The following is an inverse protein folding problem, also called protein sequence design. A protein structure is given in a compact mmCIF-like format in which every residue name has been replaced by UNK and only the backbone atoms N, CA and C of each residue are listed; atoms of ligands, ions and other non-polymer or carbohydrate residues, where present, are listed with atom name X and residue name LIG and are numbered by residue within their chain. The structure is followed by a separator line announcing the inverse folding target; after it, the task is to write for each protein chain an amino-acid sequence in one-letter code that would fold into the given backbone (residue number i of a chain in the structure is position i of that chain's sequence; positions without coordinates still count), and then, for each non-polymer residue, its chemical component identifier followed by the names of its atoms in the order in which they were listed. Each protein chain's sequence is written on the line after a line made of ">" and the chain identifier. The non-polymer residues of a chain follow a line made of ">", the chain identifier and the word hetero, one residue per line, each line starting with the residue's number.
data_IF_795159587360
#
_entry.id   IF_795159587360
#
_cell.length_a   1.000
_cell.length_b   1.000
_cell.length_c   1.000
_cell.angle_alpha   90.00
_cell.angle_beta   90.00
_cell.angle_gamma   90.00
#
_symmetry.space_group_name_H-M   'P 1'
#
loop_
_entity.id
_entity.type
_entity.pdbx_description
1 polymer ?
#
# COMPACT_ATOMS: atom_id res chain seq x y z
N UNK A 1 -18.56 5.13 1.73
CA UNK A 1 -16.95 5.30 2.09
C UNK A 1 -16.33 4.76 1.08
N UNK A 2 -15.11 5.62 0.44
CA UNK A 2 -14.61 4.39 -0.71
C UNK A 2 -13.09 3.97 -0.19
N UNK A 3 -12.82 3.14 -0.29
CA UNK A 3 -11.66 2.28 0.26
C UNK A 3 -10.32 2.44 -1.30
N UNK A 4 -9.19 2.86 -0.49
CA UNK A 4 -8.46 2.75 -1.94
C UNK A 4 -7.13 2.17 -1.50
N UNK A 5 -6.86 0.83 -1.94
CA UNK A 5 -5.78 0.32 -1.34
C UNK A 5 -4.54 0.26 -2.13
N UNK A 6 -3.24 0.55 -1.91
CA UNK A 6 -2.16 1.00 -2.42
C UNK A 6 -1.47 -0.23 -2.36
N UNK A 7 -1.25 -0.78 -3.04
CA UNK A 7 -0.17 -2.17 -2.96
C UNK A 7 1.23 -1.92 -3.49
N UNK A 8 2.61 -1.94 -2.70
CA UNK A 8 3.49 -1.82 -3.10
C UNK A 8 3.91 -2.55 -2.87
N UNK A 9 5.60 -2.29 -3.76
CA UNK A 9 7.11 -3.12 -3.11
C UNK A 9 7.60 -2.14 -1.98
N UNK A 10 8.82 -2.63 -1.52
CA UNK A 10 9.58 -1.68 -0.76
C UNK A 10 9.97 -0.56 -1.71
N UNK A 11 10.72 0.59 -1.16
CA UNK A 11 11.68 1.77 -1.96
C UNK A 11 10.62 2.08 -3.67
N UNK A 12 9.56 1.98 -3.74
CA UNK A 12 8.24 2.73 -4.30
C UNK A 12 7.82 3.61 -4.18
N UNK A 13 8.14 4.91 -3.37
CA UNK A 13 7.56 6.17 -3.20
C UNK A 13 5.88 5.74 -2.53
N UNK A 14 5.31 4.23 -2.08
CA UNK A 14 4.52 4.71 -1.61
C UNK A 14 3.60 5.34 -0.37
N UNK A 15 4.96 5.65 0.55
CA UNK A 15 4.53 6.75 1.91
C UNK A 15 4.61 7.96 1.04
N UNK A 16 4.98 8.29 -0.29
CA UNK A 16 4.67 9.83 -0.72
C UNK A 16 3.28 9.58 -1.21
N UNK A 17 3.21 9.17 -2.38
CA UNK A 17 1.81 8.84 -2.22
C UNK A 17 0.54 8.90 -1.09
N UNK A 18 0.90 8.27 0.38
CA UNK A 18 0.25 7.95 1.33
C UNK A 18 0.22 9.38 1.99
N UNK A 19 1.27 10.42 2.14
CA UNK A 19 1.22 11.68 2.61
C UNK A 19 0.62 12.96 1.40
N UNK A 20 0.61 12.46 0.26
CA UNK A 20 -0.26 13.12 -0.35
C UNK A 20 -1.51 12.84 -0.31
N UNK A 21 -2.11 12.00 -0.28
CA UNK A 21 -3.47 11.50 -0.03
C UNK A 21 -4.22 11.88 1.16
N UNK A 22 -2.98 12.22 2.85
CA UNK A 22 -3.56 12.47 3.96
C UNK A 22 -3.59 13.96 4.00
N UNK A 23 -3.44 14.96 3.29
CA UNK A 23 -3.86 16.15 2.75
C UNK A 23 -5.16 16.65 2.45
N UNK A 24 -6.04 15.50 1.97
CA UNK A 24 -7.04 15.51 1.26
C UNK A 24 -7.99 15.94 2.63
N UNK A 25 -8.94 16.65 2.79
CA UNK A 25 -9.48 17.50 4.37
C UNK A 25 -10.86 15.60 3.94
N UNK A 26 -11.45 15.44 2.91
CA UNK A 26 -12.14 14.43 2.51
C UNK A 26 -11.66 12.85 2.70
N UNK A 27 -10.16 12.58 3.36
CA UNK A 27 -9.35 11.19 3.30
C UNK A 27 -8.62 11.00 4.77
N UNK A 28 -8.76 9.73 5.08
CA UNK A 28 -8.44 9.58 6.48
C UNK A 28 -7.31 8.36 5.24
N UNK A 29 -5.44 8.30 6.02
CA UNK A 29 -5.23 7.33 5.85
C UNK A 29 -5.00 6.07 7.13
N UNK A 30 -4.70 4.37 6.75
CA UNK A 30 -3.72 4.04 7.08
C UNK A 30 -2.26 3.37 6.75
N UNK A 31 -1.55 3.29 7.81
CA UNK A 31 -0.03 3.01 7.25
C UNK A 31 -0.30 1.13 7.57
N UNK A 32 0.45 0.48 6.52
CA UNK A 32 0.37 -0.63 6.28
C UNK A 32 -0.22 -1.70 8.05
N UNK A 33 -1.33 -1.70 7.89
CA UNK A 33 -2.34 -2.34 8.77
C UNK A 33 -2.07 -3.43 8.96
N UNK A 34 -1.54 -4.56 7.90
CA UNK A 34 -1.23 -5.68 8.12
C UNK A 34 0.32 -6.26 8.83
N UNK A 35 0.85 -5.32 9.40
CA UNK A 35 2.85 -5.12 9.17
C UNK A 35 2.39 -6.67 10.52
N UNK A 36 1.89 -5.85 11.65
CA UNK A 36 1.68 -6.53 13.10
C UNK A 36 2.04 -8.15 12.84
N UNK A 37 0.95 -8.43 11.82
CA UNK A 37 0.39 -9.63 11.22
C UNK A 37 1.67 -11.03 10.44
N UNK A 38 1.96 -9.46 9.27
CA UNK A 38 3.44 -10.37 8.11
C UNK A 38 4.16 -10.58 9.92
N UNK A 39 4.83 -9.90 10.59
CA UNK A 39 6.08 -9.77 11.66
C UNK A 39 5.61 -10.86 12.86
N UNK A 40 4.43 -11.42 13.16
CA UNK A 40 3.81 -12.30 14.20
C UNK A 40 4.17 -13.98 13.07
N UNK A 41 3.64 -14.12 12.05
CA UNK A 41 3.57 -15.07 11.04
C UNK A 41 4.96 -15.65 10.35
N UNK A 42 6.14 -14.63 9.95
CA UNK A 42 7.03 -14.91 9.75
C UNK A 42 8.55 -14.84 10.49
N UNK A 43 8.20 -14.72 11.70
CA UNK A 43 9.12 -14.47 12.70
C UNK A 43 10.47 -14.09 12.81
N UNK A 44 10.18 -12.70 11.41
CA UNK A 44 11.21 -11.78 11.30
C UNK A 44 11.67 -11.14 12.73
N UNK A 45 13.35 -11.27 13.02
CA UNK A 45 13.73 -10.69 13.62
C UNK A 45 13.93 -9.13 12.86
N UNK A 46 12.96 -8.16 13.13
CA UNK A 46 13.42 -6.63 12.88
C UNK A 46 13.62 -6.11 13.92
N UNK A 47 14.31 -4.27 13.70
CA UNK A 47 14.40 -3.63 14.51
C UNK A 47 12.77 -3.06 14.46
N UNK A 48 12.33 -3.09 15.80
CA UNK A 48 10.96 -2.50 16.54
C UNK A 48 9.67 -3.16 16.14
N UNK A 49 10.26 -4.84 16.25
CA UNK A 49 9.20 -5.81 15.98
C UNK A 49 8.04 -5.61 17.05
N UNK A 50 8.97 -5.69 18.52
CA UNK A 50 8.15 -6.21 19.48
C UNK A 50 7.42 -4.35 19.68
N UNK A 51 7.67 -3.66 19.45
CA UNK A 51 7.05 -2.14 19.58
C UNK A 51 6.19 -2.38 18.46
N UNK A 52 5.87 -2.78 17.16
CA UNK A 52 5.01 -2.90 16.38
C UNK A 52 4.27 -3.83 16.88
N UNK A 53 4.33 -4.71 17.11
CA UNK A 53 3.57 -5.70 18.00
C UNK A 53 2.51 -5.48 19.05
N UNK A 54 2.62 -4.83 19.91
CA UNK A 54 2.26 -4.15 20.64
C UNK A 54 1.66 -3.17 20.36
N UNK A 55 1.48 -2.44 19.41
CA UNK A 55 1.29 -1.13 19.14
C UNK A 55 -0.11 -1.40 18.09
N UNK A 56 -0.69 -2.41 17.76
CA UNK A 56 -0.52 -3.18 16.26
C UNK A 56 -1.70 -4.33 16.70
N UNK A 57 -3.24 -4.82 16.07
CA UNK A 57 -3.28 -5.73 16.15
C UNK A 57 -2.84 -6.93 14.99
N UNK A 58 -2.53 -7.96 15.51
CA UNK A 58 -1.76 -9.20 14.39
C UNK A 58 -3.02 -10.05 13.82
N UNK A 59 -4.52 -9.52 14.77
CA UNK A 59 -5.56 -10.66 14.48
C UNK A 59 -6.26 -10.15 12.74
N UNK A 60 -6.21 -11.02 11.50
CA UNK A 60 -6.61 -10.78 10.48
C UNK A 60 -8.06 -9.66 10.46
N UNK A 61 -8.90 -10.55 11.17
CA UNK A 61 -10.24 -10.32 11.33
C UNK A 61 -10.97 -9.03 12.28
N UNK A 62 -9.86 -8.96 13.08
CA UNK A 62 -9.74 -7.20 13.94
C UNK A 62 -8.98 -6.11 12.94
N UNK A 63 -8.11 -6.62 12.52
CA UNK A 63 -8.14 -5.67 11.45
C UNK A 63 -9.20 -5.31 10.30
N UNK A 64 -9.81 -6.13 9.88
CA UNK A 64 -10.73 -5.84 8.83
C UNK A 64 -11.74 -4.94 8.93
N UNK A 65 -11.83 -5.79 10.28
CA UNK A 65 -13.38 -5.08 10.88
C UNK A 65 -12.86 -3.50 11.00
N UNK A 66 -11.56 -3.31 11.83
CA UNK A 66 -11.33 -1.86 11.73
C UNK A 66 -11.51 -0.82 10.99
N UNK A 67 -10.93 -1.87 9.74
CA UNK A 67 -10.86 -1.01 8.05
C UNK A 67 -12.59 -0.67 7.84
N UNK A 68 -12.86 -1.17 8.08
CA UNK A 68 -14.48 -1.42 7.45
C UNK A 68 -15.68 -0.59 8.39
N UNK A 69 -15.03 -0.34 9.87
CA UNK A 69 -15.79 0.44 11.03
C UNK A 69 -15.58 2.04 10.59
N UNK A 70 -14.57 2.67 10.25
CA UNK A 70 -14.17 3.76 10.09
C UNK A 70 -15.03 4.58 8.82
N UNK A 71 -16.03 5.44 9.59
CA UNK A 71 -16.78 6.64 9.18
C UNK A 71 -16.78 7.86 9.04
N UNK A 72 -15.70 8.11 9.48
CA UNK A 72 -15.33 9.44 9.57
C UNK A 72 -14.30 10.25 8.74
N UNK A 73 -14.74 9.72 7.38
CA UNK A 73 -14.47 10.23 6.59
C UNK A 73 -15.04 9.32 4.96
N UNK A 74 -15.08 10.20 3.60
CA UNK A 74 -15.54 9.76 2.72
C UNK A 74 -14.81 8.53 1.56
N UNK A 75 -13.37 8.32 1.93
CA UNK A 75 -12.51 8.27 1.73
C UNK A 75 -11.55 7.34 2.25
N UNK A 76 -11.16 6.21 2.96
CA UNK A 76 -9.81 5.34 3.57
C UNK A 76 -8.56 4.80 2.30
N UNK A 77 -7.77 5.93 2.26
CA UNK A 77 -6.74 5.02 1.75
C UNK A 77 -5.53 4.61 2.75
N UNK A 78 -5.36 3.15 2.28
CA UNK A 78 -4.41 1.61 2.93
C UNK A 78 -3.19 2.17 1.98
N UNK A 79 -2.01 2.38 2.58
CA UNK A 79 -0.81 2.14 1.82
C UNK A 79 -0.54 0.78 2.45
N UNK A 80 -0.18 -0.42 1.85
CA UNK A 80 0.03 -1.64 2.22
C UNK A 80 1.28 -2.36 1.51
N UNK A 81 2.18 -2.98 1.93
CA UNK A 81 3.46 -3.72 1.57
C UNK A 81 2.93 -5.09 0.49
N UNK A 82 3.39 -5.43 -0.37
CA UNK A 82 2.61 -6.50 -1.26
C UNK A 82 2.74 -7.44 0.12
N UNK A 83 3.95 -8.18 0.57
CA UNK A 83 4.62 -9.17 1.19
C UNK A 83 3.76 -9.17 2.65
N UNK A 84 2.89 -7.92 2.89
CA UNK A 84 2.10 -8.23 4.18
C UNK A 84 0.97 -9.62 4.19
N UNK A 85 0.44 -9.53 2.57
CA UNK A 85 -0.38 -9.97 2.40
C UNK A 85 -0.19 -11.59 2.62
N UNK A 86 0.13 -12.29 3.76
CA UNK A 86 0.98 -13.96 4.23
C UNK A 86 -0.23 -14.44 4.47
N UNK A 87 -0.39 -15.59 4.11
CA UNK A 87 -1.13 -16.53 5.09
C UNK A 87 -2.77 -16.13 5.55
N UNK A 88 -2.85 -15.02 4.58
CA UNK A 88 -4.56 -14.75 5.22
C UNK A 88 -5.87 -15.06 3.88
N UNK A 89 -7.10 -14.63 4.41
CA UNK A 89 -7.76 -14.92 3.04
C UNK A 89 -7.75 -13.58 2.35
N UNK A 90 -7.90 -13.43 1.17
CA UNK A 90 -7.78 -12.15 0.63
C UNK A 90 -9.07 -11.32 -0.46
N UNK A 91 -10.50 -11.76 -0.17
CA UNK A 91 -11.38 -12.11 -0.55
C UNK A 91 -11.71 -10.38 -0.34
N UNK A 92 -11.21 -9.41 0.68
CA UNK A 92 -11.63 -8.23 1.32
C UNK A 92 -10.36 -7.28 0.09
N UNK A 93 -10.04 -7.98 -0.94
CA UNK A 93 -9.27 -7.15 -1.90
C UNK A 93 -10.66 -6.70 -2.89
N UNK A 94 -11.94 -7.46 -2.90
CA UNK A 94 -12.62 -7.35 -3.99
C UNK A 94 -13.54 -6.42 -3.49
N UNK A 95 -13.96 -5.94 -2.50
CA UNK A 95 -14.18 -4.69 -1.73
C UNK A 95 -13.42 -3.73 -1.43
N UNK A 96 -12.44 -3.22 -2.73
CA UNK A 96 -12.11 -2.25 -2.84
C UNK A 96 -11.15 -1.59 -4.00
N UNK A 97 -10.84 -0.20 -4.15
CA UNK A 97 -10.25 0.01 -5.48
C UNK A 97 -8.29 0.04 -4.99
N UNK A 98 -8.33 -1.25 -5.77
CA UNK A 98 -7.09 -0.92 -6.02
C UNK A 98 -5.61 -0.61 -6.78
N UNK A 99 -4.90 -0.38 -6.07
CA UNK A 99 -3.62 0.67 -6.85
C UNK A 99 -2.42 -0.36 -6.33
N UNK A 100 -1.81 -1.05 -7.80
CA UNK A 100 -0.04 -1.39 -7.55
C UNK A 100 0.69 -0.21 -8.23
N UNK A 101 1.28 -0.24 -7.06
CA UNK A 101 2.84 0.62 -7.58
C UNK A 101 3.78 -0.02 -7.26
N UNK A 102 3.88 -0.21 -9.25
CA UNK A 102 5.43 -0.85 -10.05
C UNK A 102 6.48 0.28 -9.98
N UNK A 103 7.59 -0.65 -9.89
CA UNK A 103 8.47 -0.06 -10.66
C UNK A 103 9.77 -1.13 -11.00
N UNK A 104 10.97 -0.09 -12.12
CA UNK A 104 11.39 -1.26 -12.87
C UNK A 104 12.17 -2.45 -12.17
N UNK A 105 12.19 -3.38 -12.10
CA UNK A 105 12.28 -4.35 -11.11
C UNK A 105 14.15 -4.25 -11.43
N UNK A 106 15.06 -4.06 -12.07
CA UNK A 106 16.60 -3.52 -12.13
C UNK A 106 16.55 -2.63 -10.76
N UNK A 107 15.95 -1.34 -11.03
CA UNK A 107 16.23 0.24 -10.26
C UNK A 107 15.59 -0.39 -8.76
N UNK A 108 14.60 -1.05 -8.92
CA UNK A 108 14.26 -1.58 -7.43
C UNK A 108 15.43 -2.14 -6.57
N UNK A 109 15.86 -3.66 -7.37
CA UNK A 109 16.59 -4.25 -6.66
C UNK A 109 18.02 -3.43 -6.51
N UNK A 110 18.65 -2.57 -7.42
CA UNK A 110 19.67 -1.85 -6.95
C UNK A 110 19.43 -0.70 -5.92
N UNK A 111 18.42 0.01 -5.70
CA UNK A 111 18.36 0.61 -4.31
C UNK A 111 17.74 0.08 -3.81
N UNK A 112 17.38 -0.97 -2.94
CA UNK A 112 16.82 -2.14 -1.98
C UNK A 112 18.50 -2.85 -1.32
N UNK A 113 18.84 -3.33 -2.32
CA UNK A 113 20.68 -3.97 -2.27
C UNK A 113 21.55 -3.00 -1.69
N UNK A 114 20.72 -1.31 -1.23
CA UNK A 114 21.98 -0.49 -0.71
C UNK A 114 21.69 -0.14 0.69
N UNK A 115 21.00 -0.62 0.95
CA UNK A 115 19.86 -0.77 2.50
C UNK A 115 20.19 -1.91 2.95
N UNK A 116 19.61 -3.11 2.54
CA UNK A 116 19.60 -4.20 2.77
C UNK A 116 20.48 -5.21 2.65
N UNK A 117 21.35 -5.73 3.60
CA UNK A 117 22.29 -6.63 3.27
C UNK A 117 21.62 -8.22 3.03
N UNK A 118 21.86 -9.00 1.78
CA UNK A 118 21.91 -10.00 1.29
C UNK A 118 20.10 -9.80 1.10
N UNK A 119 19.42 -9.52 0.31
CA UNK A 119 18.10 -9.31 -0.28
C UNK A 119 17.59 -10.44 -0.70
N UNK A 120 16.47 -11.03 -0.10
CA UNK A 120 15.68 -12.19 -0.58
C UNK A 120 14.30 -11.82 -1.61
N UNK A 121 13.85 -12.75 -2.42
CA UNK A 121 13.11 -12.47 -3.23
C UNK A 121 11.88 -11.91 -2.45
N UNK A 122 11.23 -12.32 -1.74
CA UNK A 122 10.35 -12.25 -0.85
C UNK A 122 10.20 -10.18 -0.10
N UNK A 123 11.22 -10.14 0.15
CA UNK A 123 11.88 -8.96 0.52
C UNK A 123 11.12 -7.64 -0.42
N UNK A 124 11.79 -8.20 -1.37
CA UNK A 124 11.50 -7.16 -2.70
C UNK A 124 9.49 -7.03 -3.32
N UNK A 125 9.32 -8.32 -2.54
CA UNK A 125 7.36 -8.14 -2.67
C UNK A 125 6.91 -7.81 -4.13
N UNK A 126 8.02 -7.82 -5.37
CA UNK A 126 7.03 -8.04 -6.36
C UNK A 126 6.68 -9.34 -6.72
N UNK A 127 7.10 -10.39 -6.79
CA UNK A 127 6.72 -11.88 -7.31
C UNK A 127 5.05 -11.70 -6.21
N UNK A 128 4.79 -11.22 -4.85
CA UNK A 128 3.56 -11.35 -4.06
C UNK A 128 2.83 -9.95 -4.90
N UNK A 129 3.41 -8.89 -4.89
CA UNK A 129 2.49 -8.09 -6.34
C UNK A 129 1.35 -8.78 -7.17
N UNK A 130 2.49 -9.71 -7.99
CA UNK A 130 2.65 -10.33 -8.84
C UNK A 130 1.45 -11.10 -9.25
N UNK A 131 1.23 -12.06 -7.81
CA UNK A 131 0.20 -12.55 -7.41
C UNK A 131 -1.26 -12.67 -7.10
N UNK A 132 -1.21 -11.13 -6.51
CA UNK A 132 -2.62 -10.51 -6.03
C UNK A 132 -2.68 -9.79 -7.01
N UNK A 133 -2.36 -9.16 -8.11
CA UNK A 133 -2.78 -8.66 -9.53
C UNK A 133 -3.16 -9.75 -9.86
N UNK A 134 -2.94 -10.69 -10.16
CA UNK A 134 -3.81 -11.88 -10.90
C UNK A 134 -4.91 -12.70 -10.52
N UNK A 135 -4.97 -12.27 -9.27
CA UNK A 135 -5.91 -12.75 -8.35
C UNK A 135 -7.26 -11.66 -8.62
N UNK A 136 -7.17 -10.44 -8.63
CA UNK A 136 -7.98 -9.72 -8.65
C UNK A 136 -8.31 -8.68 -9.70
N UNK A 137 -6.98 -9.29 -11.20
CA UNK A 137 -7.48 -8.79 -12.07
C UNK A 137 -8.41 -8.56 -13.24
N UNK A 138 -9.92 -8.88 -12.69
CA UNK A 138 -10.70 -9.02 -13.18
C UNK A 138 -11.75 -7.64 -12.84
N UNK A 139 -11.20 -6.88 -11.54
CA UNK A 139 -11.50 -5.83 -10.91
C UNK A 139 -11.04 -4.69 -11.95
N UNK A 140 -10.12 -5.12 -12.66
CA UNK A 140 -9.25 -3.87 -13.55
C UNK A 140 -8.65 -2.74 -12.20
N UNK A 141 -7.88 -3.40 -11.54
CA UNK A 141 -7.19 -2.58 -10.82
C UNK A 141 -6.12 -1.86 -11.57
N UNK A 142 -5.97 -0.57 -10.72
CA UNK A 142 -5.03 0.27 -11.12
C UNK A 142 -3.21 0.19 -11.02
N UNK A 143 -2.76 0.20 -12.10
CA UNK A 143 -1.29 0.21 -12.25
C UNK A 143 -0.86 1.65 -12.56
N UNK A 144 0.43 2.06 -11.91
CA UNK A 144 1.02 3.28 -11.34
C UNK A 144 2.94 2.88 -11.31
N UNK A 145 3.12 3.11 -12.33
CA UNK A 145 4.99 3.49 -12.57
C UNK A 145 5.16 4.34 -11.26
N UNK A 146 5.77 4.03 -10.22
CA UNK A 146 6.24 4.82 -9.36
C UNK A 146 7.43 6.17 -9.78
N UNK A 147 8.27 5.74 -11.03
CA UNK A 147 8.86 6.91 -12.07
C UNK A 147 8.19 7.63 -12.58
N UNK A 148 7.00 7.60 -12.48
CA UNK A 148 6.48 8.99 -13.04
C UNK A 148 5.65 9.48 -12.20
N UNK A 149 5.46 9.65 -10.84
CA UNK A 149 5.16 10.17 -9.78
C UNK A 149 6.09 11.93 -9.75
N UNK A 150 7.53 11.70 -9.93
CA UNK A 150 8.41 13.13 -9.85
C UNK A 150 8.57 13.80 -11.19
N UNK A 151 7.68 13.14 -12.27
CA UNK A 151 8.07 13.62 -13.56
C UNK A 151 7.05 15.11 -13.79
N UNK A 152 5.63 15.11 -13.20
CA UNK A 152 4.82 15.83 -12.91
C UNK A 152 3.84 15.27 -11.96
N UNK A 153 4.09 15.77 -10.50
CA UNK A 153 3.04 15.02 -9.28
C UNK A 153 2.02 15.55 -9.65
N UNK A 154 1.58 17.05 -10.32
CA UNK A 154 0.62 17.35 -10.07
C UNK A 154 -0.51 16.73 -11.23
N UNK A 155 0.27 16.57 -12.39
CA UNK A 155 -0.67 16.10 -13.70
C UNK A 155 -0.93 14.56 -13.46
N UNK A 156 -0.05 13.82 -13.09
CA UNK A 156 -0.40 12.69 -12.56
C UNK A 156 -1.53 12.33 -11.36
N UNK A 157 -1.41 13.09 -9.98
CA UNK A 157 -2.75 12.95 -8.97
C UNK A 157 -3.52 13.33 -9.71
N UNK A 158 -3.68 14.52 -10.32
CA UNK A 158 -5.12 14.79 -10.98
C UNK A 158 -5.79 14.28 -11.79
N UNK A 159 -4.80 13.08 -13.08
CA UNK A 159 -5.11 11.82 -13.38
C UNK A 159 -5.35 10.88 -12.79
N UNK A 160 -5.00 10.38 -11.58
CA UNK A 160 -5.08 9.64 -10.25
C UNK A 160 -6.56 9.81 -9.81
N UNK A 161 -6.88 10.78 -9.27
CA UNK A 161 -8.31 11.58 -8.51
C UNK A 161 -9.15 11.12 -9.77
N UNK A 162 -8.82 11.06 -11.27
CA UNK A 162 -10.29 10.98 -11.85
C UNK A 162 -10.41 9.73 -12.33
N UNK A 163 -9.23 8.82 -12.28
CA UNK A 163 -9.69 7.33 -12.37
C UNK A 163 -9.99 7.02 -10.74
N UNK A 164 -9.70 7.47 -10.04
CA UNK A 164 -10.26 7.03 -8.96
C UNK A 164 -11.78 7.29 -8.75
N UNK A 165 -12.47 8.51 -9.69
CA UNK A 165 -13.22 9.72 -9.66
C UNK A 165 -13.73 10.28 -8.21
N UNK A 166 -12.22 10.75 -8.01
CA UNK A 166 -12.71 11.54 -6.89
C UNK A 166 -12.19 12.94 -7.46
N UNK A 167 -12.26 13.80 -6.08
CA UNK A 167 -11.94 15.49 -6.44
C UNK A 167 -10.36 15.66 -6.61
N UNK A 168 -9.61 16.41 -6.94
CA UNK A 168 -8.19 16.72 -6.54
C UNK A 168 -8.42 17.94 -6.24
N UNK A 169 -7.26 18.18 -5.22
CA UNK A 169 -7.09 18.69 -4.34
C UNK A 169 -5.40 19.84 -4.15
N UNK A 170 -5.39 20.50 -4.54
CA UNK A 170 -4.05 21.57 -4.30
C UNK A 170 -2.90 20.97 -3.50
N UNK A 171 -3.65 20.56 -2.25
CA UNK A 171 -2.97 20.29 -0.95
C UNK A 171 -2.31 19.04 -1.36
N UNK A 172 -2.77 18.03 -1.98
CA UNK A 172 -2.38 17.11 -2.26
C UNK A 172 -0.44 16.87 -2.57
N UNK A 173 0.01 18.27 -3.25
CA UNK A 173 1.42 18.59 -3.61
C UNK A 173 2.30 19.02 -2.28
N UNK A 174 1.90 19.13 -1.37
CA UNK A 174 2.34 19.72 0.18
C UNK A 174 2.72 19.01 1.04
#
# INVERSE_FOLDING_TARGET
>A
MKIINLISGPRNLSTALMYSFSKRPDTKVIDEPFYAHYLSTNKIDHPGREETLNSMSSDIEEIISDIYSRKDCEILFLKNMAHHHQQMNLEFLDNMTNLFLVRNPKQLIASFAQVIDSPKMQDIGLEKSWELFNMIQNQNPLVLDSAEILKDPKKLLMSLCDKFQIKFYDQMLS
#
